data_IF_937079139397
#
_entry.id   IF_937079139397
#
_cell.length_a   1.000
_cell.length_b   1.000
_cell.length_c   1.000
_cell.angle_alpha   90.00
_cell.angle_beta   90.00
_cell.angle_gamma   90.00
#
_symmetry.space_group_name_H-M   'P 1'
#
loop_
_entity.id
_entity.type
_entity.pdbx_description
1 polymer ?
#
# COMPACT_ATOMS: atom_id res chain seq x y z
N UNK A 1 7.93 11.36 -17.13
CA UNK A 1 7.20 12.25 -16.67
C UNK A 1 7.46 11.38 -15.25
N UNK A 2 8.23 11.73 -13.95
CA UNK A 2 8.30 10.61 -12.84
C UNK A 2 7.92 11.20 -11.50
N UNK A 3 7.04 10.01 -11.36
CA UNK A 3 5.64 9.87 -10.46
C UNK A 3 6.42 10.58 -9.05
N UNK A 4 7.61 10.43 -8.62
CA UNK A 4 8.61 10.92 -7.61
C UNK A 4 8.37 12.46 -7.67
N UNK A 5 8.51 13.02 -8.61
CA UNK A 5 8.19 14.68 -8.60
C UNK A 5 7.28 15.15 -8.42
N UNK A 6 5.81 14.81 -8.58
CA UNK A 6 4.95 14.74 -8.03
C UNK A 6 4.54 14.45 -6.47
N UNK A 7 5.34 13.40 -5.98
CA UNK A 7 5.30 12.90 -4.63
C UNK A 7 6.24 14.45 -4.02
N UNK A 8 7.31 14.57 -4.32
CA UNK A 8 7.98 16.24 -3.30
C UNK A 8 7.48 16.88 -3.58
N UNK A 9 6.71 17.24 -4.59
CA UNK A 9 6.23 18.67 -5.06
C UNK A 9 4.91 19.35 -4.71
N UNK A 10 3.94 18.22 -4.85
CA UNK A 10 2.69 17.95 -5.12
C UNK A 10 1.78 16.98 -3.85
N UNK A 11 2.34 16.58 -2.88
CA UNK A 11 1.84 16.10 -1.90
C UNK A 11 0.39 16.26 -1.45
N UNK A 12 0.24 17.40 -1.46
CA UNK A 12 -1.04 18.70 -1.14
C UNK A 12 -2.04 17.53 -1.90
N UNK A 13 -2.03 17.03 -3.11
CA UNK A 13 -2.86 16.62 -4.17
C UNK A 13 -2.29 14.91 -4.67
N UNK A 14 -1.27 14.57 -4.71
CA UNK A 14 -0.86 12.79 -4.94
C UNK A 14 -0.52 13.01 -3.48
N UNK A 15 -0.74 12.16 -2.82
CA UNK A 15 -0.66 11.74 -1.49
C UNK A 15 0.17 10.09 -1.84
N UNK A 16 -0.37 9.37 -2.66
CA UNK A 16 -0.17 7.94 -2.87
C UNK A 16 1.00 8.06 -4.37
N UNK A 17 2.08 7.42 -4.08
CA UNK A 17 2.88 7.53 -4.99
C UNK A 17 3.74 6.49 -5.69
N UNK A 18 3.38 5.53 -6.81
CA UNK A 18 4.05 4.09 -7.14
C UNK A 18 5.26 4.88 -7.86
N UNK A 19 6.42 3.98 -7.90
CA UNK A 19 7.74 4.47 -8.57
C UNK A 19 8.05 2.92 -8.95
N UNK A 20 7.68 2.22 -10.27
CA UNK A 20 8.34 0.90 -10.12
C UNK A 20 9.28 0.94 -11.01
N UNK A 21 10.42 0.08 -10.90
CA UNK A 21 11.53 -0.38 -11.65
C UNK A 21 12.49 0.79 -11.90
N UNK A 22 12.01 2.22 -10.72
CA UNK A 22 12.79 3.28 -11.75
C UNK A 22 14.08 3.29 -11.97
N UNK A 23 14.74 4.09 -13.42
CA UNK A 23 15.59 4.60 -13.56
C UNK A 23 16.62 5.33 -12.43
N UNK A 24 18.19 4.93 -12.40
CA UNK A 24 18.78 5.22 -11.22
C UNK A 24 18.54 7.03 -11.77
N UNK A 25 18.12 7.16 -10.58
CA UNK A 25 17.89 8.40 -10.24
C UNK A 25 19.24 9.87 -10.25
N UNK A 26 20.35 9.63 -9.95
CA UNK A 26 21.36 10.11 -9.56
C UNK A 26 22.40 10.02 -10.87
N UNK A 27 21.63 9.31 -11.52
CA UNK A 27 22.36 9.55 -13.16
C UNK A 27 21.30 9.84 -14.03
N UNK A 28 20.07 10.32 -14.01
CA UNK A 28 18.73 10.40 -14.93
C UNK A 28 17.96 12.12 -14.40
N UNK A 29 17.60 11.58 -13.12
CA UNK A 29 17.31 12.79 -12.41
C UNK A 29 17.79 13.13 -10.75
N UNK A 30 18.59 13.52 -10.95
CA UNK A 30 19.10 13.79 -9.38
C UNK A 30 18.37 14.72 -8.26
N UNK A 31 17.84 15.52 -9.35
CA UNK A 31 17.19 16.79 -8.49
C UNK A 31 16.07 16.27 -8.20
N UNK A 32 15.64 14.46 -8.31
CA UNK A 32 13.99 14.65 -7.94
C UNK A 32 14.87 14.05 -6.40
N UNK A 33 15.91 12.91 -6.30
CA UNK A 33 16.70 12.51 -5.13
C UNK A 33 16.89 14.14 -4.13
N UNK A 34 16.97 14.95 -4.84
CA UNK A 34 17.67 16.13 -3.92
C UNK A 34 16.46 16.75 -3.05
N UNK A 35 14.94 16.65 -3.52
CA UNK A 35 13.89 16.74 -3.25
C UNK A 35 13.44 16.37 -1.96
N UNK A 36 13.42 14.81 -1.83
CA UNK A 36 13.36 14.20 -1.34
C UNK A 36 14.32 14.32 0.26
N UNK A 37 15.60 14.68 -0.35
CA UNK A 37 16.47 14.22 0.67
C UNK A 37 16.88 15.90 1.35
N UNK A 38 16.58 17.06 0.75
CA UNK A 38 16.47 18.37 1.45
C UNK A 38 14.98 19.15 2.08
N UNK A 39 14.25 18.81 1.02
CA UNK A 39 12.81 19.25 1.99
C UNK A 39 12.27 18.83 3.09
N UNK A 40 11.51 19.60 3.94
CA UNK A 40 10.75 19.07 4.90
C UNK A 40 9.88 18.07 4.64
N UNK A 41 10.12 16.77 5.36
CA UNK A 41 9.06 16.02 5.53
C UNK A 41 7.66 15.95 5.17
N UNK A 42 6.98 15.38 3.92
CA UNK A 42 5.98 15.21 3.25
C UNK A 42 5.33 14.35 4.11
N UNK A 43 4.12 15.23 5.30
CA UNK A 43 2.91 14.59 6.24
C UNK A 43 1.95 13.63 5.48
N UNK A 44 1.58 13.84 3.96
CA UNK A 44 0.56 13.09 3.41
C UNK A 44 0.87 12.59 2.57
N UNK A 45 2.71 11.76 2.42
CA UNK A 45 3.12 10.88 1.22
C UNK A 45 3.86 9.43 1.55
N UNK A 46 2.64 8.64 1.22
CA UNK A 46 2.85 7.43 0.75
C UNK A 46 3.37 6.93 -0.72
N UNK A 47 4.46 6.18 -0.27
CA UNK A 47 5.00 5.58 -1.02
C UNK A 47 5.56 3.93 -1.43
N UNK A 48 5.13 3.42 -2.58
CA UNK A 48 5.28 2.28 -3.24
C UNK A 48 6.77 2.06 -3.87
N UNK A 49 8.03 1.46 -3.90
CA UNK A 49 8.90 0.97 -4.69
C UNK A 49 8.53 -0.27 -5.07
N UNK A 50 8.88 -0.50 -6.15
CA UNK A 50 9.84 -1.86 -6.86
C UNK A 50 10.79 -1.83 -7.78
N UNK A 51 11.19 -3.23 -7.45
CA UNK A 51 12.27 -3.28 -7.98
C UNK A 51 12.48 -5.18 -8.39
N UNK A 52 12.82 -4.99 -9.58
CA UNK A 52 13.39 -6.07 -10.06
C UNK A 52 15.11 -6.95 -9.79
N UNK A 53 15.29 -8.19 -9.49
CA UNK A 53 16.52 -8.27 -9.02
C UNK A 53 17.78 -8.84 -10.34
N UNK A 54 17.06 -8.83 -11.55
CA UNK A 54 17.34 -9.09 -12.71
C UNK A 54 17.19 -8.02 -13.58
N UNK A 55 18.85 -7.18 -14.16
CA UNK A 55 19.04 -6.24 -14.78
C UNK A 55 17.83 -4.80 -14.63
N UNK A 56 17.32 -4.69 -13.53
CA UNK A 56 16.68 -3.42 -13.16
C UNK A 56 17.30 -2.07 -13.06
N UNK A 57 18.84 -2.06 -12.52
CA UNK A 57 19.82 -1.08 -12.46
C UNK A 57 19.84 -1.01 -10.70
N UNK A 58 20.01 0.07 -10.03
CA UNK A 58 19.95 0.31 -8.63
C UNK A 58 19.22 1.53 -8.49
N UNK A 59 18.12 2.04 -9.25
CA UNK A 59 17.79 3.13 -8.61
C UNK A 59 16.66 3.39 -7.72
N UNK A 60 15.96 2.48 -7.57
CA UNK A 60 14.81 1.83 -6.46
C UNK A 60 15.64 1.84 -5.11
N UNK A 61 16.77 1.14 -5.38
CA UNK A 61 17.34 0.95 -3.96
C UNK A 61 17.98 2.07 -3.41
N UNK A 62 18.34 3.19 -4.26
CA UNK A 62 19.39 4.15 -4.09
C UNK A 62 17.88 5.01 -3.26
N UNK A 63 16.87 5.23 -4.04
CA UNK A 63 15.35 6.29 -3.71
C UNK A 63 14.85 5.67 -2.27
N UNK A 64 14.67 4.29 -2.12
CA UNK A 64 14.30 3.99 -0.77
C UNK A 64 15.61 4.38 0.32
N UNK A 65 17.08 4.29 -0.25
CA UNK A 65 18.07 4.35 0.44
C UNK A 65 18.03 6.48 1.20
N UNK A 66 17.56 6.93 0.34
CA UNK A 66 17.19 8.27 0.36
C UNK A 66 15.86 8.72 1.28
N UNK A 67 14.69 7.79 1.10
CA UNK A 67 13.30 7.45 1.97
C UNK A 67 13.92 6.96 3.39
N UNK A 68 14.66 6.14 3.58
CA UNK A 68 14.67 5.57 4.67
C UNK A 68 15.51 6.71 5.81
N UNK A 69 16.42 7.54 5.38
CA UNK A 69 17.13 8.16 5.70
C UNK A 69 16.85 9.77 6.27
N UNK A 70 15.59 10.32 5.58
CA UNK A 70 15.17 11.36 5.67
C UNK A 70 13.69 10.71 6.34
N UNK A 71 13.22 9.56 6.67
CA UNK A 71 11.98 9.38 7.45
C UNK A 71 10.89 9.41 6.99
N UNK A 72 10.56 9.11 5.42
CA UNK A 72 9.39 8.63 4.96
C UNK A 72 8.94 7.74 5.15
N UNK A 73 7.74 7.07 5.47
CA UNK A 73 7.27 6.00 5.12
C UNK A 73 6.96 5.28 3.58
N UNK A 74 7.32 4.52 3.31
CA UNK A 74 7.72 3.73 2.31
C UNK A 74 7.55 2.18 2.01
N UNK A 75 6.75 1.47 1.36
CA UNK A 75 6.69 0.08 0.93
C UNK A 75 7.76 0.00 -0.22
N UNK A 76 8.57 -0.95 0.02
CA UNK A 76 9.71 -1.32 -0.86
C UNK A 76 9.35 -2.99 -0.92
N UNK A 77 8.74 -3.06 -2.74
CA UNK A 77 8.43 -4.88 -2.99
C UNK A 77 9.69 -4.99 -4.16
N UNK A 78 10.55 -6.13 -3.68
CA UNK A 78 11.84 -6.91 -4.89
C UNK A 78 11.15 -8.19 -5.41
N UNK A 79 10.95 -8.43 -6.30
CA UNK A 79 10.97 -9.33 -7.03
C UNK A 79 12.27 -10.37 -8.41
N UNK A 80 11.95 -11.12 -8.41
CA UNK A 80 13.32 -12.05 -9.18
C UNK A 80 12.26 -12.06 -10.34
N UNK A 81 12.72 -11.10 -10.48
CA UNK A 81 11.90 -11.02 -12.33
C UNK A 81 13.36 -9.71 -12.73
N UNK A 82 13.14 -8.99 -14.20
CA UNK A 82 13.64 -8.00 -14.40
C UNK A 82 13.08 -7.14 -14.71
N UNK A 83 13.62 -5.61 -15.58
CA UNK A 83 12.56 -4.87 -15.80
C UNK A 83 11.97 -4.97 -17.28
N UNK A 84 10.39 -5.28 -16.57
CA UNK A 84 9.59 -6.10 -17.59
C UNK A 84 8.06 -5.83 -17.03
N UNK A 85 7.21 -5.55 -18.69
CA UNK A 85 6.18 -5.25 -18.73
C UNK A 85 5.40 -6.28 -17.41
N UNK A 86 6.00 -7.60 -17.11
CA UNK A 86 4.78 -8.48 -16.58
C UNK A 86 5.12 -8.59 -15.03
N UNK A 87 6.35 -8.14 -14.66
CA UNK A 87 7.21 -7.56 -13.17
C UNK A 87 6.25 -6.62 -12.75
N UNK A 88 6.00 -5.10 -13.98
CA UNK A 88 5.31 -4.26 -13.03
C UNK A 88 3.41 -4.68 -13.47
N UNK A 89 3.24 -4.87 -14.35
CA UNK A 89 1.95 -5.85 -14.33
C UNK A 89 1.15 -6.63 -13.46
N UNK A 90 2.15 -7.67 -12.54
CA UNK A 90 2.07 -8.52 -11.98
C UNK A 90 2.51 -7.93 -10.25
N UNK A 91 2.16 -6.50 -9.87
CA UNK A 91 2.41 -5.25 -8.67
C UNK A 91 1.45 -4.36 -8.89
N UNK A 92 0.55 -4.26 -9.86
CA UNK A 92 -0.57 -3.49 -9.71
C UNK A 92 -1.18 -3.73 -8.61
N UNK A 93 -1.54 -4.84 -8.58
CA UNK A 93 -2.61 -4.97 -7.26
C UNK A 93 -2.48 -4.90 -6.17
N UNK A 94 -1.22 -5.33 -5.74
CA UNK A 94 -0.78 -5.38 -4.44
C UNK A 94 -0.56 -3.44 -4.52
N UNK A 95 -0.01 -3.11 -5.56
CA UNK A 95 0.32 -1.48 -4.81
C UNK A 95 -0.81 -0.50 -4.70
N UNK A 96 -2.04 -1.30 -5.45
CA UNK A 96 -3.19 -0.54 -5.32
C UNK A 96 -3.54 -0.61 -3.95
N UNK A 97 -3.80 -1.93 -3.64
CA UNK A 97 -4.23 -2.11 -1.95
C UNK A 97 -3.53 -1.65 -1.05
N UNK A 98 -1.84 -1.52 -1.16
CA UNK A 98 -0.91 -1.05 -0.06
C UNK A 98 -1.45 0.91 -0.02
N UNK A 99 -1.76 1.32 -1.38
CA UNK A 99 -1.54 2.70 -1.14
C UNK A 99 -2.87 3.35 -1.28
N UNK A 100 -4.45 2.15 -1.76
CA UNK A 100 -5.61 3.22 -1.78
C UNK A 100 -6.31 2.33 -0.82
N UNK A 101 -6.10 1.03 -0.09
CA UNK A 101 -6.53 0.18 0.81
C UNK A 101 -7.27 -0.69 0.05
N UNK A 102 -7.86 -1.83 0.56
CA UNK A 102 -8.75 -3.11 -0.04
C UNK A 102 -9.80 -2.29 -0.99
N UNK A 103 -10.00 -1.88 -1.99
CA UNK A 103 -11.71 -1.89 -2.14
C UNK A 103 -12.69 -3.15 -2.10
N UNK A 104 -13.63 -2.66 -0.74
CA UNK A 104 -14.30 -3.70 -0.83
C UNK A 104 -15.24 -3.93 -2.41
N UNK A 105 -14.82 -5.31 -2.67
CA UNK A 105 -15.65 -5.55 -4.24
C UNK A 105 -17.09 -6.21 -3.55
N UNK A 106 -18.30 -6.10 -4.17
CA UNK A 106 -19.16 -7.16 -3.98
C UNK A 106 -19.46 -7.63 -5.20
N UNK A 107 -19.72 -8.69 -5.11
CA UNK A 107 -20.58 -9.16 -6.69
C UNK A 107 -21.45 -9.14 -6.95
N UNK A 108 -22.55 -8.34 -5.95
CA UNK A 108 -24.07 -7.83 -6.80
C UNK A 108 -23.75 -6.56 -6.54
N UNK A 109 -22.53 -5.46 -6.91
CA UNK A 109 -22.54 -4.47 -7.39
C UNK A 109 -22.05 -4.81 -8.80
N UNK A 110 -23.38 -4.56 -9.45
CA UNK A 110 -23.32 -5.07 -10.35
C UNK A 110 -23.53 -3.27 -11.74
N UNK A 111 -23.28 -2.24 -11.14
CA UNK A 111 -23.16 -1.26 -11.86
C UNK A 111 -21.38 -0.72 -11.38
N UNK A 112 -21.03 -1.08 -10.63
CA UNK A 112 -19.77 -0.89 -10.01
C UNK A 112 -19.55 1.27 -9.27
N UNK A 113 -20.67 1.06 -8.73
CA UNK A 113 -20.85 2.58 -7.97
C UNK A 113 -20.09 1.83 -6.72
N UNK A 114 -20.23 1.18 -6.52
CA UNK A 114 -19.06 0.93 -4.86
C UNK A 114 -20.58 0.54 -3.88
N UNK A 115 -21.97 0.66 -4.53
CA UNK A 115 -23.32 0.51 -3.20
C UNK A 115 -23.53 -0.52 -3.83
N UNK A 116 -24.07 -1.81 -3.37
CA UNK A 116 -25.24 -2.74 -3.67
C UNK A 116 -26.79 -2.45 -3.63
N UNK A 117 -27.54 -1.51 -4.48
CA UNK A 117 -29.11 -1.30 -3.88
C UNK A 117 -29.40 -1.20 -5.10
N UNK A 118 -31.12 -0.55 -5.62
CA UNK A 118 -31.93 -1.15 -6.42
C UNK A 118 -31.24 -1.21 -8.07
N UNK A 119 -30.34 0.17 -8.19
CA UNK A 119 -29.69 0.05 -9.87
C UNK A 119 -29.08 -1.18 -10.05
N UNK A 120 -28.37 -2.04 -9.15
CA UNK A 120 -28.21 -3.65 -9.06
C UNK A 120 -29.07 -4.43 -9.72
N UNK A 121 -30.12 -4.10 -8.62
CA UNK A 121 -31.20 -5.21 -8.73
C UNK A 121 -32.41 -4.93 -10.26
N UNK A 122 -32.08 -3.54 -10.72
CA UNK A 122 -32.44 -3.68 -12.24
C UNK A 122 -31.70 -4.00 -13.13
N UNK A 123 -30.19 -4.45 -13.18
CA UNK A 123 -29.62 -4.68 -14.35
C UNK A 123 -29.79 -6.42 -14.29
N UNK A 124 -29.32 -6.95 -12.84
CA UNK A 124 -30.41 -8.53 -12.68
C UNK A 124 -31.61 -8.83 -13.26
N UNK A 125 -32.44 -7.90 -13.12
CA UNK A 125 -34.20 -7.53 -13.48
C UNK A 125 -33.89 -8.02 -14.98
N UNK A 126 -33.00 -7.23 -15.61
CA UNK A 126 -32.83 -7.08 -16.90
C UNK A 126 -32.20 -8.01 -17.74
N UNK A 127 -31.20 -8.35 -17.35
CA UNK A 127 -30.80 -10.04 -17.49
C UNK A 127 -31.35 -11.33 -17.39
N UNK A 128 -32.36 -11.75 -16.24
CA UNK A 128 -33.23 -12.52 -15.91
C UNK A 128 -33.65 -13.34 -16.77
N UNK A 129 -32.49 -14.45 -16.88
CA UNK A 129 -32.71 -16.12 -17.26
C UNK A 129 -32.25 -15.79 -18.72
N UNK A 130 -30.88 -15.16 -18.66
CA UNK A 130 -29.49 -15.43 -20.01
C UNK A 130 -29.36 -16.97 -19.05
N UNK A 131 -29.53 -18.09 -20.04
CA UNK A 131 -28.84 -19.30 -19.62
C UNK A 131 -27.64 -19.11 -19.75
N UNK A 132 -26.71 -18.60 -20.39
CA UNK A 132 -24.96 -18.26 -20.93
C UNK A 132 -24.71 -16.88 -21.53
N UNK A 133 -23.12 -17.09 -21.19
CA UNK A 133 -22.94 -15.94 -21.78
C UNK A 133 -22.84 -14.66 -21.68
N UNK A 134 -23.48 -14.69 -19.50
CA UNK A 134 -24.09 -13.66 -19.21
C UNK A 134 -22.26 -12.97 -18.57
N UNK A 135 -22.14 -11.65 -18.54
CA UNK A 135 -21.21 -11.02 -17.83
C UNK A 135 -21.68 -9.95 -16.64
N UNK A 136 -20.94 -9.84 -15.80
CA UNK A 136 -21.28 -9.28 -14.62
C UNK A 136 -22.32 -8.32 -14.63
N UNK A 137 -22.13 -6.74 -15.51
CA UNK A 137 -23.52 -6.23 -16.00
C UNK A 137 -24.17 -6.50 -16.41
N UNK A 138 -24.89 -8.24 -16.69
CA UNK A 138 -26.35 -8.44 -17.41
C UNK A 138 -26.79 -9.28 -16.04
N UNK A 139 -26.06 -8.65 -14.41
CA UNK A 139 -26.81 -9.57 -13.86
C UNK A 139 -25.95 -10.86 -13.00
N UNK A 140 -24.88 -10.98 -13.59
CA UNK A 140 -23.91 -12.15 -13.30
C UNK A 140 -23.63 -12.44 -12.33
N UNK A 141 -23.86 -12.16 -10.98
CA UNK A 141 -23.31 -12.04 -10.01
C UNK A 141 -22.43 -12.86 -8.95
N UNK A 142 -22.92 -14.17 -9.76
CA UNK A 142 -21.85 -15.29 -9.03
C UNK A 142 -20.75 -15.70 -10.18
N UNK A 143 -20.38 -15.35 -11.33
CA UNK A 143 -19.68 -15.30 -12.32
C UNK A 143 -19.69 -16.55 -12.69
N UNK A 144 -20.99 -17.71 -13.22
CA UNK A 144 -20.71 -18.93 -13.83
C UNK A 144 -21.33 -18.75 -14.74
N UNK A 145 -21.82 -16.97 -15.46
CA UNK A 145 -22.34 -16.93 -17.34
C UNK A 145 -23.64 -17.16 -17.29
N UNK A 146 -24.67 -17.34 -16.23
CA UNK A 146 -25.90 -17.15 -16.47
C UNK A 146 -26.54 -16.15 -15.30
N UNK A 147 -27.66 -15.73 -15.85
CA UNK A 147 -28.88 -14.85 -14.61
C UNK A 147 -29.47 -15.77 -14.32
N UNK A 148 -29.26 -15.67 -12.71
CA UNK A 148 -31.11 -16.97 -12.04
C UNK A 148 -30.45 -16.60 -10.44
N UNK A 149 -31.31 -17.44 -9.78
CA UNK A 149 -31.84 -16.98 -8.44
C UNK A 149 -30.31 -17.47 -7.66
N UNK A 150 -29.33 -17.93 -8.19
CA UNK A 150 -27.99 -17.59 -7.14
C UNK A 150 -27.61 -16.56 -7.14
N UNK A 151 -27.20 -15.65 -8.37
CA UNK A 151 -27.33 -14.29 -8.64
C UNK A 151 -27.77 -13.11 -7.70
N UNK A 152 -29.50 -13.58 -7.97
CA UNK A 152 -30.27 -13.14 -6.96
C UNK A 152 -30.15 -13.01 -5.53
N UNK A 153 -30.01 -14.30 -4.75
CA UNK A 153 -29.54 -14.77 -3.34
C UNK A 153 -28.24 -13.88 -3.03
N UNK A 154 -27.37 -13.43 -3.81
CA UNK A 154 -26.30 -13.22 -3.86
C UNK A 154 -26.24 -11.65 -3.74
N UNK A 155 -27.23 -11.14 -4.43
CA UNK A 155 -27.62 -9.34 -4.50
C UNK A 155 -28.84 -9.35 -2.86
N UNK A 156 -29.46 -10.06 -2.41
CA UNK A 156 -30.17 -10.56 -1.19
C UNK A 156 -28.90 -10.38 -0.27
N UNK A 157 -28.31 -10.93 -0.15
CA UNK A 157 -27.04 -11.03 1.08
C UNK A 157 -26.37 -9.57 0.86
N UNK A 158 -25.79 -8.98 0.28
CA UNK A 158 -25.05 -7.95 -0.19
C UNK A 158 -25.74 -7.02 -0.13
N UNK A 159 -27.33 -6.80 0.05
CA UNK A 159 -28.31 -5.72 -0.30
C UNK A 159 -27.59 -4.42 0.85
N UNK A 160 -27.12 -3.71 0.52
CA UNK A 160 -27.30 -2.15 1.32
C UNK A 160 -25.54 -2.53 1.57
N UNK A 161 -24.76 -3.08 1.22
CA UNK A 161 -23.11 -2.97 1.49
C UNK A 161 -22.53 -2.16 0.47
N UNK A 162 -21.82 -0.82 1.36
CA UNK A 162 -21.27 0.50 0.45
C UNK A 162 -19.24 -0.14 0.70
N UNK A 163 -19.25 0.50 -0.43
CA UNK A 163 -17.49 0.40 -0.23
C UNK A 163 -17.24 1.99 0.76
N UNK A 164 -17.53 1.81 1.84
CA UNK A 164 -16.72 2.86 2.61
C UNK A 164 -15.24 2.87 2.31
N UNK A 165 -14.97 3.86 1.57
CA UNK A 165 -13.34 4.05 1.78
C UNK A 165 -12.64 4.24 3.30
N UNK A 166 -11.89 2.84 3.25
CA UNK A 166 -11.41 2.54 4.75
C UNK A 166 -10.78 3.77 5.31
N UNK A 167 -11.13 4.72 6.09
CA UNK A 167 -10.43 5.72 6.78
C UNK A 167 -9.49 5.19 7.66
N UNK A 168 -9.00 4.37 7.15
CA UNK A 168 -6.64 3.92 7.99
C UNK A 168 -6.58 5.21 8.92
N UNK A 169 -7.22 4.87 10.44
CA UNK A 169 -6.70 5.52 11.09
C UNK A 169 -5.34 4.82 11.10
N UNK A 170 -4.56 5.57 10.34
CA UNK A 170 -2.79 4.85 11.24
C UNK A 170 -2.53 4.30 12.12
N UNK A 171 -2.72 3.83 12.91
CA UNK A 171 -2.21 4.10 14.93
C UNK A 171 -1.05 4.24 14.83
N UNK A 172 -0.62 5.54 15.43
CA UNK A 172 0.66 6.48 15.52
C UNK A 172 1.73 5.13 15.76
N UNK A 173 2.43 4.84 15.61
CA UNK A 173 3.69 3.84 16.59
C UNK A 173 3.70 4.68 18.43
N UNK A 174 3.58 4.09 18.70
CA UNK A 174 3.96 4.49 20.62
C UNK A 174 4.75 4.78 20.87
N UNK A 175 5.63 6.10 20.07
CA UNK A 175 6.76 6.25 20.54
C UNK A 175 7.59 6.70 21.41
N UNK A 176 6.23 6.80 22.57
CA UNK A 176 6.32 7.63 24.10
C UNK A 176 6.90 6.56 25.21
N UNK A 177 6.40 5.65 25.26
CA UNK A 177 7.10 4.55 26.34
C UNK A 177 8.23 4.33 26.76
N UNK A 178 9.05 4.30 25.49
CA UNK A 178 10.82 4.17 25.66
C UNK A 178 11.47 4.91 26.53
N UNK A 179 10.98 5.95 27.18
CA UNK A 179 11.64 6.62 28.34
C UNK A 179 11.76 6.44 29.82
N UNK A 180 10.74 5.23 30.31
CA UNK A 180 10.48 5.00 31.57
C UNK A 180 11.08 4.22 31.81
N UNK A 181 12.21 3.54 31.36
CA UNK A 181 12.88 2.23 31.86
C UNK A 181 14.46 2.05 32.02
N UNK A 182 14.97 3.40 31.53
CA UNK A 182 16.36 3.43 31.80
C UNK A 182 16.82 3.88 33.73
N UNK A 183 15.89 4.47 34.51
CA UNK A 183 16.60 5.05 35.64
C UNK A 183 16.08 3.74 36.82
N UNK A 184 16.55 2.15 36.87
CA UNK A 184 16.81 2.31 37.55
C UNK A 184 17.85 1.02 37.56
N UNK A 185 19.08 0.83 36.79
CA UNK A 185 20.27 0.35 36.28
C UNK A 185 21.73 1.10 36.51
N UNK A 186 21.41 2.24 37.50
CA UNK A 186 22.27 2.91 38.03
C UNK A 186 23.01 2.66 39.14
N UNK A 187 22.30 1.66 39.53
CA UNK A 187 22.55 1.11 40.77
C UNK A 187 23.28 0.18 41.81
N UNK A 188 23.54 -0.74 40.77
CA UNK A 188 24.72 -1.76 41.14
C UNK A 188 26.02 -1.75 40.57
N UNK A 189 26.29 -1.00 39.63
CA UNK A 189 27.40 -1.22 39.19
C UNK A 189 28.28 -0.67 40.08
N UNK A 190 28.62 -0.09 41.41
CA UNK A 190 29.43 0.62 41.98
C UNK A 190 29.79 -0.33 42.98
N UNK A 191 29.22 -1.35 43.32
CA UNK A 191 29.27 -2.36 44.62
C UNK A 191 30.27 -3.71 43.96
N UNK A 192 30.42 -3.71 42.68
CA UNK A 192 31.45 -5.03 42.09
C UNK A 192 32.69 -4.35 41.81
N UNK A 193 32.93 -3.21 41.62
CA UNK A 193 34.44 -2.32 41.55
C UNK A 193 34.99 -2.92 42.93
N UNK A 194 34.63 -2.15 44.24
CA UNK A 194 35.26 -2.28 45.62
C UNK A 194 35.62 -3.84 45.89
N UNK A 195 34.89 -5.11 45.04
CA UNK A 195 35.38 -6.00 45.89
C UNK A 195 36.34 -6.78 45.22
N UNK A 196 36.70 -6.34 43.73
CA UNK A 196 37.98 -6.62 43.20
C UNK A 196 39.33 -6.57 43.43
N UNK A 197 39.09 -4.95 44.50
CA UNK A 197 40.41 -4.51 44.42
C UNK A 197 41.04 -5.00 46.10
N UNK A 198 40.40 -5.90 46.81
CA UNK A 198 40.91 -6.25 47.73
C UNK A 198 41.34 -7.66 48.36
N UNK A 199 41.59 -8.47 46.71
CA UNK A 199 42.06 -9.80 47.00
C UNK A 199 43.47 -9.94 46.18
N UNK A 200 44.27 -8.74 46.18
CA UNK A 200 45.37 -8.72 45.94
C UNK A 200 46.29 -8.21 46.49
N UNK A 201 46.67 -8.63 47.67
CA UNK A 201 47.74 -8.18 48.59
C UNK A 201 47.90 -10.00 49.36
#
# INVERSE_FOLDING_TARGET
MNSAYFGATRSDVFGNIAVQSPASFSSFAPQVLNLYATQPLQEKLDLYITVGTIGDGNGGAQFASVLSQHGYDYTFAERNEGHSWGQWRGLIDSMLIELVGPTPVFDADLNEDGVVNAADQALWRAGAGKAAGAIHFDGDADGDRDVDGADFLLWQRQLGATADAATLAVPEPASGTIIGCCCCAAGVAKKLAKRRAMRAR
#
